data_IF_172179588534
#
_entry.id   IF_172179588534
#
_cell.length_a   1.000
_cell.length_b   1.000
_cell.length_c   1.000
_cell.angle_alpha   90.00
_cell.angle_beta   90.00
_cell.angle_gamma   90.00
#
_symmetry.space_group_name_H-M   'P 1'
#
loop_
_entity.id
_entity.type
_entity.pdbx_description
1 polymer ?
#
# COMPACT_ATOMS: atom_id res chain seq x y z
N UNK A 1 26.17 -19.29 29.43
CA UNK A 1 25.72 -19.27 28.22
C UNK A 1 24.89 -18.28 27.48
N UNK A 2 25.53 -17.64 26.57
CA UNK A 2 24.69 -16.55 25.93
C UNK A 2 23.85 -17.39 24.82
N UNK A 3 22.71 -16.97 25.32
CA UNK A 3 21.58 -17.83 24.01
C UNK A 3 21.46 -17.38 22.58
N UNK A 4 22.14 -18.30 22.24
CA UNK A 4 22.79 -18.22 20.43
C UNK A 4 21.00 -17.51 19.86
N UNK A 5 20.57 -16.66 20.28
CA UNK A 5 19.32 -16.54 19.46
C UNK A 5 18.80 -15.31 18.72
N UNK A 6 18.40 -15.20 17.34
CA UNK A 6 18.16 -14.03 16.37
C UNK A 6 16.91 -13.46 16.44
N UNK A 7 16.23 -12.14 16.22
CA UNK A 7 15.11 -11.85 16.76
C UNK A 7 14.77 -11.29 15.02
N UNK A 8 13.92 -11.13 14.13
CA UNK A 8 13.56 -10.69 13.03
C UNK A 8 12.45 -10.37 13.50
N UNK A 9 12.38 -8.75 12.50
CA UNK A 9 10.87 -7.84 12.22
C UNK A 9 10.32 -7.88 10.59
N UNK A 10 9.36 -7.67 10.51
CA UNK A 10 9.75 -7.28 8.81
C UNK A 10 9.50 -6.03 8.32
N UNK A 11 10.54 -5.86 7.27
CA UNK A 11 11.07 -4.77 6.67
C UNK A 11 10.06 -4.82 5.36
N UNK A 12 10.03 -5.64 4.39
CA UNK A 12 9.10 -5.31 3.15
C UNK A 12 8.57 -6.93 2.80
N UNK A 13 7.81 -6.96 2.11
CA UNK A 13 7.21 -7.82 1.39
C UNK A 13 7.17 -7.79 -0.31
N UNK A 14 7.82 -8.15 -1.38
CA UNK A 14 8.00 -7.93 -2.73
C UNK A 14 7.83 -8.84 -3.64
N UNK A 15 6.87 -9.16 -4.65
CA UNK A 15 6.82 -10.08 -6.02
C UNK A 15 8.37 -9.73 -6.82
N UNK A 16 8.12 -11.25 -7.31
CA UNK A 16 9.55 -11.52 -8.10
C UNK A 16 9.47 -10.32 -9.44
N UNK A 17 10.59 -9.88 -10.17
CA UNK A 17 10.21 -8.89 -10.91
C UNK A 17 10.20 -9.51 -12.12
N UNK A 18 10.34 -11.00 -12.63
CA UNK A 18 9.98 -11.63 -13.52
C UNK A 18 9.10 -12.34 -13.49
N UNK A 19 8.02 -12.39 -11.92
CA UNK A 19 6.63 -13.03 -12.28
C UNK A 19 5.84 -11.24 -12.62
N UNK A 20 6.51 -10.30 -11.89
CA UNK A 20 5.56 -9.33 -12.53
C UNK A 20 5.85 -9.04 -14.16
N UNK A 21 6.76 -9.17 -14.62
CA UNK A 21 7.06 -9.28 -16.23
C UNK A 21 6.50 -10.21 -16.90
N UNK A 22 6.17 -11.25 -16.85
CA UNK A 22 5.25 -12.36 -16.90
C UNK A 22 3.44 -12.22 -17.28
N UNK A 23 2.80 -11.02 -16.15
CA UNK A 23 1.85 -10.54 -16.40
C UNK A 23 1.88 -9.72 -17.40
N UNK A 24 2.75 -9.19 -17.57
CA UNK A 24 2.60 -7.56 -18.48
C UNK A 24 2.31 -8.18 -19.80
N UNK A 25 1.70 -7.87 -20.46
CA UNK A 25 1.00 -7.78 -22.29
C UNK A 25 1.06 -6.67 -22.94
N UNK A 26 1.54 -6.86 -24.41
CA UNK A 26 1.75 -6.13 -25.58
C UNK A 26 0.08 -5.67 -25.58
N UNK A 27 -0.68 -4.88 -26.06
CA UNK A 27 -1.82 -4.36 -26.46
C UNK A 27 -3.04 -4.20 -24.98
N UNK A 28 -2.21 -4.31 -23.69
CA UNK A 28 -2.64 -4.25 -22.25
C UNK A 28 -2.44 -3.04 -21.21
N UNK A 29 -2.96 -2.80 -20.69
CA UNK A 29 -2.52 -1.55 -19.64
C UNK A 29 -2.46 -2.34 -18.19
N UNK A 30 -1.09 -1.51 -17.72
CA UNK A 30 -0.52 -2.28 -16.55
C UNK A 30 -0.97 -0.45 -16.07
N UNK A 31 -1.47 -1.06 -14.42
CA UNK A 31 -2.37 0.32 -13.58
C UNK A 31 -1.68 0.06 -12.46
N UNK A 32 -0.95 0.95 -11.78
CA UNK A 32 -0.16 1.01 -10.24
C UNK A 32 -0.78 2.03 -9.71
N UNK A 33 -0.15 2.01 -8.18
CA UNK A 33 0.01 2.91 -7.24
C UNK A 33 0.98 2.76 -6.26
N UNK A 34 1.30 3.81 -5.65
CA UNK A 34 2.14 3.91 -4.78
C UNK A 34 1.13 4.75 -3.36
N UNK A 35 0.49 3.66 -1.95
CA UNK A 35 0.09 4.23 -1.54
C UNK A 35 0.35 4.37 0.11
N UNK A 36 0.85 5.45 0.70
CA UNK A 36 1.19 5.51 1.80
C UNK A 36 0.09 5.73 2.78
N UNK A 37 0.06 4.66 3.99
CA UNK A 37 -1.00 4.59 4.77
C UNK A 37 -0.75 4.31 6.26
N UNK A 38 -1.37 4.81 7.42
CA UNK A 38 -1.05 4.56 8.80
C UNK A 38 -2.20 3.72 9.35
N UNK A 39 -1.77 2.35 9.50
CA UNK A 39 -2.42 1.56 10.53
C UNK A 39 -2.91 1.77 11.42
N UNK A 40 -4.18 1.09 12.30
CA UNK A 40 -4.86 0.98 13.62
C UNK A 40 -3.60 1.45 14.55
N UNK A 41 -2.60 0.46 14.68
CA UNK A 41 -1.31 0.13 15.49
C UNK A 41 -0.39 1.18 15.24
N UNK A 42 -0.92 2.05 13.97
CA UNK A 42 0.22 3.48 14.08
C UNK A 42 1.24 3.24 13.18
N UNK A 43 1.73 2.32 12.91
CA UNK A 43 2.58 1.56 11.48
C UNK A 43 2.13 2.28 10.48
N UNK A 44 3.20 2.91 10.10
CA UNK A 44 3.23 3.85 8.62
C UNK A 44 3.71 2.58 7.45
N UNK A 45 3.18 2.48 6.39
CA UNK A 45 3.45 1.56 5.79
C UNK A 45 2.89 2.01 4.04
N UNK A 46 3.97 1.57 3.02
CA UNK A 46 3.77 1.37 1.71
C UNK A 46 2.98 0.52 1.02
N UNK A 47 1.68 0.93 0.42
CA UNK A 47 1.26 -0.71 -0.34
C UNK A 47 1.27 -0.08 -1.65
N UNK A 48 1.75 -1.10 -2.41
CA UNK A 48 1.63 -0.68 -4.16
C UNK A 48 0.86 -2.02 -4.47
N UNK A 49 -0.66 -1.84 -4.86
CA UNK A 49 -1.54 -2.48 -5.77
C UNK A 49 -1.13 -2.11 -7.56
N UNK A 50 -0.88 -3.32 -8.11
CA UNK A 50 -0.87 -3.47 -9.56
C UNK A 50 -2.06 -3.83 -10.27
N UNK A 51 -3.35 -3.62 -11.11
CA UNK A 51 -3.90 -4.20 -12.28
C UNK A 51 -2.93 -4.34 -13.53
N UNK A 52 -3.66 -5.72 -13.84
CA UNK A 52 -3.44 -5.81 -15.38
C UNK A 52 -4.68 -6.28 -15.82
N UNK A 53 -4.56 -5.30 -17.06
CA UNK A 53 -6.22 -5.00 -17.71
C UNK A 53 -6.10 -6.56 -19.11
N UNK A 54 -7.36 -7.00 -19.87
CA UNK A 54 -7.28 -7.43 -20.64
C UNK A 54 -6.73 -6.63 -22.24
N UNK A 55 -7.49 -5.94 -22.10
CA UNK A 55 -7.21 -5.06 -23.50
C UNK A 55 -6.78 -3.39 -23.00
N UNK A 56 -6.52 -2.57 -24.03
CA UNK A 56 -5.69 -0.96 -23.85
C UNK A 56 -6.67 -0.39 -22.99
N UNK A 57 -6.49 -0.29 -21.91
CA UNK A 57 -7.36 1.12 -21.27
C UNK A 57 -7.39 2.65 -21.75
N UNK A 58 -7.96 3.43 -21.75
CA UNK A 58 -8.23 4.65 -22.16
C UNK A 58 -7.52 5.20 -20.35
N UNK A 59 -6.98 6.70 -20.38
CA UNK A 59 -7.04 7.50 -19.43
C UNK A 59 -7.80 8.08 -17.80
N UNK A 60 -8.84 7.62 -18.51
CA UNK A 60 -10.00 7.82 -17.28
C UNK A 60 -10.28 6.86 -16.55
N UNK A 61 -10.61 5.43 -17.64
CA UNK A 61 -10.40 3.88 -17.19
C UNK A 61 -9.03 3.76 -16.08
N UNK A 62 -8.37 3.84 -16.50
CA UNK A 62 -6.91 3.58 -15.89
C UNK A 62 -6.81 4.51 -14.67
N UNK A 63 -7.78 5.93 -14.71
CA UNK A 63 -7.55 6.77 -13.52
C UNK A 63 -8.98 6.59 -12.31
N UNK A 64 -9.86 5.88 -12.79
CA UNK A 64 -11.20 5.32 -11.74
C UNK A 64 -10.46 3.74 -11.43
N UNK A 65 -9.64 3.11 -12.21
CA UNK A 65 -9.31 1.91 -11.66
C UNK A 65 -8.00 2.27 -10.05
N UNK A 66 -7.22 3.25 -10.67
CA UNK A 66 -6.41 3.49 -9.61
C UNK A 66 -7.15 4.11 -8.01
N UNK A 67 -8.45 4.63 -8.54
CA UNK A 67 -9.40 5.62 -7.28
C UNK A 67 -9.57 4.31 -6.37
N UNK A 68 -9.98 3.39 -6.98
CA UNK A 68 -10.69 1.93 -6.48
C UNK A 68 -9.43 1.20 -5.58
N UNK A 69 -7.88 1.23 -6.39
CA UNK A 69 -7.03 0.48 -5.31
C UNK A 69 -6.85 1.83 -4.31
N UNK A 70 -6.56 3.02 -4.16
CA UNK A 70 -6.67 3.98 -3.47
C UNK A 70 -7.67 3.49 -1.90
N UNK A 71 -8.73 4.21 -2.27
CA UNK A 71 -10.16 3.87 -1.40
C UNK A 71 -9.92 2.54 -0.64
N UNK A 72 -9.79 1.41 -1.57
CA UNK A 72 -9.52 0.55 -0.67
C UNK A 72 -8.58 -0.34 0.02
N UNK A 73 -7.18 0.33 -0.53
CA UNK A 73 -6.47 0.24 0.21
C UNK A 73 -6.08 1.13 1.77
N UNK A 74 -6.91 2.73 1.85
CA UNK A 74 -6.68 3.39 2.88
C UNK A 74 -7.74 2.73 3.72
N UNK A 75 -9.07 2.45 3.63
CA UNK A 75 -9.95 1.71 4.05
C UNK A 75 -9.82 0.19 4.71
N UNK A 76 -8.90 -0.52 4.07
CA UNK A 76 -8.31 -1.19 4.88
C UNK A 76 -6.90 -1.25 5.70
N UNK A 77 -6.26 -0.01 5.72
CA UNK A 77 -5.57 0.38 6.68
C UNK A 77 -6.71 1.49 8.06
N UNK A 78 -7.26 1.83 7.45
CA UNK A 78 -8.43 2.33 8.80
C UNK A 78 -8.58 1.63 9.27
N UNK A 79 -9.24 0.14 9.32
CA UNK A 79 -9.50 -1.02 9.83
C UNK A 79 -8.99 -2.13 10.41
N UNK A 80 -7.76 -2.24 10.45
CA UNK A 80 -7.10 -3.10 10.37
C UNK A 80 -5.65 -3.12 10.80
N UNK A 81 -4.97 -4.07 11.74
CA UNK A 81 -3.78 -4.03 12.69
C UNK A 81 -2.60 -4.04 11.17
N UNK A 82 -1.17 -3.40 11.65
CA UNK A 82 -0.13 -4.15 11.16
C UNK A 82 -0.49 -5.30 10.25
N UNK A 83 -0.12 -6.15 11.14
CA UNK A 83 -0.46 -7.67 10.77
C UNK A 83 -1.32 -8.50 10.26
N UNK A 84 -2.49 -8.08 10.61
CA UNK A 84 -3.51 -8.30 9.91
C UNK A 84 -3.76 -7.86 8.17
N UNK A 85 -3.26 -6.53 8.08
CA UNK A 85 -2.88 -5.88 6.89
C UNK A 85 -1.73 -6.76 6.09
N UNK A 86 -0.87 -6.94 6.66
CA UNK A 86 0.13 -7.92 6.08
C UNK A 86 -0.24 -9.26 5.18
N UNK A 87 -1.37 -10.10 6.27
CA UNK A 87 -1.50 -11.47 6.03
C UNK A 87 -2.49 -11.24 4.91
N UNK A 88 -3.40 -10.39 5.05
CA UNK A 88 -4.41 -9.85 3.85
C UNK A 88 -3.71 -9.39 2.57
N UNK A 89 -2.81 -9.15 2.33
CA UNK A 89 -1.73 -8.78 1.25
C UNK A 89 -1.10 -10.25 0.91
N UNK A 90 -0.69 -10.80 1.69
CA UNK A 90 0.30 -12.38 1.68
C UNK A 90 -1.16 -13.20 0.94
N UNK A 91 -2.19 -13.39 1.66
CA UNK A 91 -3.23 -14.09 1.44
C UNK A 91 -4.03 -13.88 -0.26
N UNK A 92 -3.97 -12.39 -0.46
CA UNK A 92 -4.25 -12.13 -1.68
C UNK A 92 -6.01 -11.34 -1.70
N UNK A 93 -6.32 -11.25 -0.33
CA UNK A 93 -7.38 -10.90 0.04
C UNK A 93 -7.95 -9.36 -0.49
N UNK A 94 -6.25 -8.39 -0.37
CA UNK A 94 -6.34 -7.11 -0.75
C UNK A 94 -6.90 -7.22 -2.14
N UNK A 95 -6.19 -7.89 -3.12
CA UNK A 95 -5.72 -8.21 -4.24
C UNK A 95 -7.30 -8.50 -5.29
N UNK A 96 -7.99 -9.78 -4.12
CA UNK A 96 -9.28 -9.94 -4.54
C UNK A 96 -10.67 -9.00 -4.16
N UNK A 97 -10.51 -8.40 -3.26
CA UNK A 97 -11.46 -7.03 -2.87
C UNK A 97 -11.27 -5.77 -4.10
N UNK A 98 -9.75 -5.27 -4.27
CA UNK A 98 -9.74 -4.37 -5.11
C UNK A 98 -10.08 -4.73 -6.98
N UNK A 99 -9.63 -6.57 -7.04
CA UNK A 99 -9.83 -7.04 -8.27
C UNK A 99 -11.86 -7.04 -8.34
N UNK A 100 -12.29 -7.21 -7.16
CA UNK A 100 -13.86 -7.25 -7.53
C UNK A 100 -14.55 -5.98 -7.78
N UNK A 101 -14.20 -4.92 -7.64
CA UNK A 101 -14.75 -3.29 -7.90
C UNK A 101 -14.49 -2.86 -8.87
N UNK A 102 -13.00 -3.33 -9.52
CA UNK A 102 -12.19 -2.22 -10.26
C UNK A 102 -12.59 -3.65 -11.94
N UNK A 103 -13.13 -4.81 -11.58
CA UNK A 103 -13.40 -4.97 -12.92
C UNK A 103 -15.00 -4.64 -13.35
N UNK A 104 -15.80 -3.72 -12.40
CA UNK A 104 -17.00 -3.17 -12.94
C UNK A 104 -16.17 -2.13 -14.01
N UNK A 105 -15.49 -1.34 -13.64
CA UNK A 105 -14.96 -0.26 -14.42
C UNK A 105 -14.71 -0.60 -16.11
N UNK A 106 -13.51 -1.90 -15.92
CA UNK A 106 -12.97 -2.18 -17.39
C UNK A 106 -12.53 -3.72 -17.09
N UNK A 107 -12.69 -4.74 -18.17
CA UNK A 107 -12.01 -5.52 -17.80
C UNK A 107 -11.04 -5.88 -16.97
N UNK A 108 -10.45 -6.83 -16.35
CA UNK A 108 -9.35 -6.92 -15.48
C UNK A 108 -8.76 -9.11 -15.42
N UNK A 109 -7.82 -8.73 -15.63
CA UNK A 109 -7.10 -10.07 -15.99
C UNK A 109 -6.68 -10.99 -14.46
N UNK A 110 -6.04 -9.77 -14.20
CA UNK A 110 -5.40 -9.84 -12.19
C UNK A 110 -4.95 -8.63 -12.02
N UNK A 111 -5.29 -8.91 -10.36
CA UNK A 111 -4.92 -7.68 -9.49
C UNK A 111 -3.70 -8.51 -8.64
N UNK A 112 -3.15 -7.74 -8.13
CA UNK A 112 -1.36 -8.19 -7.24
C UNK A 112 -1.46 -7.07 -6.49
N UNK A 113 -0.62 -7.19 -5.12
CA UNK A 113 -0.01 -6.11 -4.49
C UNK A 113 1.85 -6.60 -4.58
N UNK A 114 2.33 -6.03 -5.48
CA UNK A 114 3.58 -5.92 -5.84
C UNK A 114 4.73 -5.64 -4.71
N UNK A 115 4.48 -5.03 -4.00
CA UNK A 115 5.51 -4.82 -2.49
C UNK A 115 4.56 -4.17 -1.55
N UNK A 116 5.01 -4.32 -0.15
CA UNK A 116 4.65 -3.33 0.67
C UNK A 116 5.72 -3.21 1.39
N UNK A 117 6.11 -2.02 2.13
CA UNK A 117 7.24 -1.67 3.00
C UNK A 117 6.76 -1.27 4.18
N UNK A 118 7.67 -1.55 5.16
CA UNK A 118 7.23 -0.62 6.78
C UNK A 118 8.35 0.23 6.20
N UNK A 119 7.59 2.38 6.22
CA UNK A 119 8.33 2.92 5.89
C UNK A 119 8.28 3.55 7.58
N UNK A 120 7.52 3.22 8.55
CA UNK A 120 7.94 4.09 9.87
C UNK A 120 7.50 3.13 11.08
N UNK A 121 7.87 3.13 12.01
CA UNK A 121 7.32 2.27 13.64
C UNK A 121 6.53 3.27 14.25
N UNK A 122 5.40 2.78 15.19
CA UNK A 122 4.86 3.66 15.73
C UNK A 122 5.41 4.60 16.81
N UNK A 123 6.88 4.38 17.38
CA UNK A 123 7.52 5.49 17.97
C UNK A 123 8.81 6.79 16.99
N UNK A 124 8.79 6.06 16.21
CA UNK A 124 8.86 7.62 15.13
C UNK A 124 8.09 8.09 14.35
N UNK A 125 6.65 7.23 14.06
CA UNK A 125 5.86 8.41 13.92
C UNK A 125 5.36 9.31 14.80
N UNK A 126 5.00 8.75 16.08
CA UNK A 126 4.52 9.72 17.47
C UNK A 126 5.93 10.14 17.63
N UNK A 127 7.35 10.45 17.47
CA UNK A 127 7.59 11.07 17.68
C UNK A 127 8.41 12.31 15.92
N UNK A 128 7.33 12.18 15.07
CA UNK A 128 7.55 13.25 13.80
C UNK A 128 6.61 14.01 14.05
N UNK A 129 4.95 13.34 14.77
CA UNK A 129 4.03 14.00 14.32
C UNK A 129 4.68 15.04 15.84
N UNK A 130 4.87 14.73 17.32
CA UNK A 130 5.57 15.33 18.44
C UNK A 130 6.29 16.64 18.04
N UNK A 131 7.20 16.79 17.21
CA UNK A 131 8.26 17.59 15.69
C UNK A 131 7.46 18.42 15.52
N UNK A 132 6.42 18.02 14.65
CA UNK A 132 5.74 19.02 13.79
C UNK A 132 4.79 19.95 14.79
N UNK A 133 4.05 19.44 15.71
CA UNK A 133 3.41 20.00 16.56
C UNK A 133 4.49 21.30 17.20
N UNK A 134 5.33 20.93 17.56
CA UNK A 134 6.53 21.86 18.63
C UNK A 134 6.58 22.93 17.66
N UNK A 135 7.34 22.95 15.77
CA UNK A 135 7.44 23.78 14.78
C UNK A 135 6.07 24.83 14.55
N UNK A 136 4.89 24.06 14.44
CA UNK A 136 3.88 25.03 14.39
C UNK A 136 3.48 25.60 15.45
N UNK A 137 3.48 25.32 16.42
CA UNK A 137 3.62 26.16 18.29
C UNK A 137 4.52 27.26 18.10
N UNK A 138 5.87 27.12 17.33
CA UNK A 138 6.99 27.88 17.32
C UNK A 138 6.86 28.98 16.16
N UNK A 139 6.45 28.85 15.41
CA UNK A 139 5.95 29.74 14.10
C UNK A 139 4.85 30.67 14.21
N UNK A 140 3.48 30.44 15.37
CA UNK A 140 2.60 31.27 15.69
C UNK A 140 3.37 32.15 16.58
N UNK A 141 4.42 31.97 17.48
CA UNK A 141 4.87 32.65 18.26
C UNK A 141 5.75 34.02 18.11
N UNK A 142 5.89 34.11 16.91
CA UNK A 142 6.78 35.00 16.24
C UNK A 142 5.97 36.12 15.48
N UNK A 143 4.44 36.62 15.51
CA UNK A 143 3.70 37.58 14.80
C UNK A 143 3.32 37.83 15.75
N UNK A 144 3.48 38.14 17.05
CA UNK A 144 2.85 38.88 18.09
C UNK A 144 3.57 40.23 18.84
#
# INVERSE_FOLDING_TARGET
>A
MGTDAAYTEFIKHELARDYLRSLVRRGASKIDAAITVLTTDEYRIQIQPVAFTTKKADRSQEKAIRRVMIDLVEEAAAERTFSDLLDSVIEGTLSSAIYADAKTIYPLRRVEVKKLTLEARPAEVAAEEAAAVDVDESDLAVDG
#
